data_IF_693553340449
#
_entry.id   IF_693553340449
#
_cell.length_a   1.000
_cell.length_b   1.000
_cell.length_c   1.000
_cell.angle_alpha   90.00
_cell.angle_beta   90.00
_cell.angle_gamma   90.00
#
_symmetry.space_group_name_H-M   'P 1'
#
loop_
_entity.id
_entity.type
_entity.pdbx_description
1 polymer ?
#
# COMPACT_ATOMS: atom_id res chain seq x y z
N UNK A 1 -53.24 -11.96 -34.94
CA UNK A 1 -51.98 -12.64 -34.70
C UNK A 1 -50.60 -11.53 -34.71
N UNK A 2 -50.37 -11.56 -33.24
CA UNK A 2 -49.43 -10.27 -32.97
C UNK A 2 -48.20 -10.54 -32.88
N UNK A 3 -47.33 -10.40 -33.60
CA UNK A 3 -45.77 -10.45 -33.86
C UNK A 3 -44.83 -10.07 -32.99
N UNK A 4 -44.08 -11.21 -32.34
CA UNK A 4 -43.01 -11.58 -31.66
C UNK A 4 -42.09 -10.44 -31.48
N UNK A 5 -41.89 -9.87 -30.88
CA UNK A 5 -40.39 -8.52 -31.30
C UNK A 5 -39.76 -9.17 -29.69
N UNK A 6 -39.01 -10.78 -29.87
CA UNK A 6 -37.56 -10.57 -29.16
C UNK A 6 -36.55 -9.93 -29.57
N UNK A 7 -36.50 -9.05 -28.54
CA UNK A 7 -35.14 -8.23 -28.95
C UNK A 7 -34.09 -8.64 -28.12
N UNK A 8 -33.16 -9.86 -28.72
CA UNK A 8 -32.31 -10.15 -28.15
C UNK A 8 -31.05 -9.14 -27.64
N UNK A 9 -31.43 -8.63 -26.67
CA UNK A 9 -30.31 -6.86 -26.40
C UNK A 9 -28.69 -8.03 -26.89
N UNK A 10 -28.52 -7.01 -27.91
CA UNK A 10 -26.90 -7.98 -28.22
C UNK A 10 -25.65 -7.37 -26.81
N UNK A 11 -25.14 -8.46 -27.13
CA UNK A 11 -24.58 -8.78 -26.09
C UNK A 11 -23.19 -8.20 -25.81
N UNK A 12 -22.87 -7.16 -25.06
CA UNK A 12 -21.75 -6.21 -25.32
C UNK A 12 -20.18 -6.71 -25.76
N UNK A 13 -19.59 -5.95 -26.94
CA UNK A 13 -18.28 -6.70 -27.20
C UNK A 13 -17.31 -7.39 -25.98
N UNK A 14 -16.71 -8.25 -26.27
CA UNK A 14 -16.10 -9.21 -25.05
C UNK A 14 -14.95 -7.65 -24.48
N UNK A 15 -15.04 -7.65 -23.50
CA UNK A 15 -13.58 -6.98 -23.08
C UNK A 15 -12.50 -6.84 -23.63
N UNK A 16 -10.88 -6.46 -23.91
CA UNK A 16 -10.09 -7.01 -24.26
C UNK A 16 -9.19 -7.42 -23.00
N UNK A 17 -8.75 -8.69 -23.63
CA UNK A 17 -8.06 -9.32 -22.56
C UNK A 17 -6.75 -9.03 -21.99
N UNK A 18 -6.51 -8.42 -20.65
CA UNK A 18 -5.12 -8.43 -20.29
C UNK A 18 -4.33 -8.53 -20.41
N UNK A 19 -2.51 -8.02 -20.92
CA UNK A 19 -1.49 -8.95 -21.37
C UNK A 19 -1.17 -10.02 -20.37
N UNK A 20 -1.55 -10.28 -19.17
CA UNK A 20 -1.28 -11.93 -18.48
C UNK A 20 -2.31 -12.49 -18.80
N UNK A 21 -3.89 -12.39 -19.71
CA UNK A 21 -4.70 -13.18 -19.68
C UNK A 21 -4.51 -13.78 -21.62
N UNK A 22 -3.83 -12.91 -21.92
CA UNK A 22 -3.10 -13.73 -23.12
C UNK A 22 -2.48 -14.70 -23.18
N UNK A 23 -1.77 -15.20 -22.53
CA UNK A 23 -0.55 -16.33 -21.63
C UNK A 23 -1.48 -17.75 -21.68
N UNK A 24 -0.61 -18.61 -21.61
CA UNK A 24 -1.24 -19.93 -21.89
C UNK A 24 -1.48 -20.18 -19.84
N UNK A 25 -2.41 -20.93 -19.75
CA UNK A 25 -2.74 -21.26 -18.29
C UNK A 25 -0.87 -22.00 -17.83
N UNK A 26 -0.61 -22.69 -18.28
CA UNK A 26 0.77 -23.36 -18.20
C UNK A 26 1.74 -21.77 -17.56
N UNK A 27 2.16 -20.83 -18.41
CA UNK A 27 2.95 -19.62 -18.03
C UNK A 27 2.28 -18.63 -17.25
N UNK A 28 1.15 -18.26 -17.32
CA UNK A 28 0.40 -18.07 -16.14
C UNK A 28 0.74 -18.68 -14.65
N UNK A 29 0.69 -19.49 -14.47
CA UNK A 29 0.99 -20.66 -13.49
C UNK A 29 2.62 -20.14 -13.08
N UNK A 30 3.38 -20.22 -14.36
CA UNK A 30 4.76 -20.10 -13.92
C UNK A 30 5.46 -18.78 -13.09
N UNK A 31 4.68 -17.95 -14.06
CA UNK A 31 4.80 -16.34 -13.38
C UNK A 31 4.59 -16.27 -12.28
N UNK A 32 3.49 -17.01 -11.38
CA UNK A 32 2.85 -16.59 -10.18
C UNK A 32 3.73 -17.30 -9.57
N UNK A 33 4.24 -18.69 -9.77
CA UNK A 33 5.34 -19.77 -8.53
C UNK A 33 6.78 -19.16 -8.79
N UNK A 34 7.21 -18.53 -10.07
CA UNK A 34 8.62 -17.66 -10.19
C UNK A 34 8.53 -17.04 -8.90
N UNK A 35 7.37 -15.50 -9.64
CA UNK A 35 6.94 -14.29 -8.78
C UNK A 35 6.97 -14.38 -7.04
N UNK A 36 6.38 -15.54 -6.34
CA UNK A 36 6.36 -16.07 -5.34
C UNK A 36 7.44 -16.48 -4.82
N UNK A 37 8.31 -17.54 -5.27
CA UNK A 37 9.78 -18.06 -4.79
C UNK A 37 10.80 -16.68 -5.07
N UNK A 38 10.76 -15.27 -6.18
CA UNK A 38 10.98 -14.24 -5.74
C UNK A 38 11.04 -13.59 -4.71
N UNK A 39 9.45 -13.46 -4.28
CA UNK A 39 9.53 -12.96 -2.92
C UNK A 39 10.04 -13.22 -2.01
N UNK A 40 9.84 -14.51 -1.86
CA UNK A 40 10.67 -15.27 -1.14
C UNK A 40 11.60 -15.34 -0.67
N UNK A 41 12.45 -15.44 -1.57
CA UNK A 41 13.91 -15.75 -1.92
C UNK A 41 14.47 -13.71 -1.31
N UNK A 42 13.56 -12.53 -2.64
CA UNK A 42 13.85 -11.54 -1.60
C UNK A 42 14.09 -11.19 -0.34
N UNK A 43 12.80 -11.35 0.31
CA UNK A 43 12.70 -11.68 1.69
C UNK A 43 13.34 -12.04 2.44
N UNK A 44 14.23 -12.49 2.54
CA UNK A 44 15.28 -13.55 2.99
C UNK A 44 16.55 -12.37 2.43
N UNK A 45 16.96 -12.15 1.54
CA UNK A 45 17.99 -11.51 1.51
C UNK A 45 17.61 -10.00 2.03
N UNK A 46 16.89 -9.08 1.80
CA UNK A 46 16.24 -8.36 2.16
C UNK A 46 16.55 -8.14 3.49
N UNK A 47 15.99 -9.14 4.61
CA UNK A 47 16.36 -9.35 6.41
C UNK A 47 17.42 -9.66 6.40
N UNK A 48 18.34 -10.27 5.62
CA UNK A 48 19.72 -11.26 6.01
C UNK A 48 21.12 -10.00 5.88
N UNK A 49 20.34 -9.41 4.43
CA UNK A 49 21.94 -8.58 3.96
C UNK A 49 21.28 -7.11 4.03
N UNK A 50 20.58 -6.70 3.54
CA UNK A 50 20.58 -5.45 2.55
C UNK A 50 20.24 -4.08 4.37
N UNK A 51 18.73 -4.82 4.42
CA UNK A 51 18.36 -3.88 5.72
C UNK A 51 19.55 -4.21 7.14
N UNK A 52 20.00 -4.77 7.06
CA UNK A 52 21.05 -4.81 8.30
C UNK A 52 22.64 -3.74 8.17
N UNK A 53 22.66 -3.69 6.51
CA UNK A 53 23.39 -2.62 5.80
C UNK A 53 23.13 -1.22 5.64
N UNK A 54 22.01 -1.44 5.37
CA UNK A 54 21.22 0.05 5.91
C UNK A 54 21.27 1.04 7.65
N UNK A 55 20.66 -0.25 7.64
CA UNK A 55 20.72 -0.18 9.58
C UNK A 55 22.44 0.24 10.04
N UNK A 56 23.07 -0.15 10.12
CA UNK A 56 24.64 0.08 9.94
C UNK A 56 24.74 2.16 9.50
N UNK A 57 24.62 2.56 8.22
CA UNK A 57 24.36 3.59 8.00
C UNK A 57 24.33 5.03 8.09
N UNK A 58 22.64 4.23 8.98
CA UNK A 58 21.46 5.26 9.76
C UNK A 58 20.73 5.29 10.53
N UNK A 59 21.99 3.85 11.64
CA UNK A 59 21.72 3.97 12.88
C UNK A 59 22.37 5.25 14.00
N UNK A 60 23.54 5.73 13.22
CA UNK A 60 24.25 6.94 13.55
C UNK A 60 22.98 8.24 14.07
N UNK A 61 22.29 8.76 13.39
CA UNK A 61 21.19 9.70 13.41
C UNK A 61 19.58 8.92 13.85
N UNK A 62 18.87 8.66 14.90
CA UNK A 62 18.05 8.50 15.37
C UNK A 62 16.81 8.55 14.58
N UNK A 63 16.49 9.56 14.51
CA UNK A 63 15.46 10.10 13.39
C UNK A 63 15.50 9.85 12.11
N UNK A 64 16.66 9.42 11.01
CA UNK A 64 17.23 9.05 10.14
C UNK A 64 16.70 7.62 10.08
N UNK A 65 16.97 6.95 11.11
CA UNK A 65 16.94 5.22 11.58
C UNK A 65 15.48 4.96 11.26
N UNK A 66 14.73 5.72 12.11
CA UNK A 66 13.09 5.76 12.60
C UNK A 66 12.35 5.97 11.05
N UNK A 67 12.96 7.37 10.36
CA UNK A 67 12.13 7.09 9.00
C UNK A 67 12.63 6.42 8.10
N UNK A 68 14.11 5.73 8.25
CA UNK A 68 13.94 4.61 6.93
C UNK A 68 13.23 3.77 7.47
N UNK A 69 13.26 3.03 9.14
CA UNK A 69 12.21 1.79 9.24
C UNK A 69 10.58 1.87 8.75
N UNK A 70 10.05 3.48 8.81
CA UNK A 70 8.53 3.60 8.78
C UNK A 70 8.61 3.59 7.05
N UNK A 71 9.60 4.05 6.58
CA UNK A 71 9.25 4.19 5.03
C UNK A 71 8.63 3.23 3.95
N UNK A 72 8.87 2.01 4.43
CA UNK A 72 8.53 0.32 4.28
C UNK A 72 6.94 0.57 4.24
N UNK A 73 6.12 0.70 5.19
CA UNK A 73 4.93 0.59 5.05
C UNK A 73 4.28 2.19 5.19
N UNK A 74 4.91 3.01 5.63
CA UNK A 74 5.02 4.73 5.33
C UNK A 74 4.29 5.11 3.93
N UNK A 75 5.88 5.01 3.68
CA UNK A 75 5.74 5.22 1.66
C UNK A 75 4.28 4.52 0.82
N UNK A 76 4.28 3.34 1.86
CA UNK A 76 2.87 2.66 0.88
C UNK A 76 1.63 3.08 1.12
N UNK A 77 1.57 3.63 2.06
CA UNK A 77 -0.10 4.64 2.55
C UNK A 77 0.26 5.92 1.88
N UNK A 78 1.24 6.71 1.77
CA UNK A 78 1.17 7.95 1.04
C UNK A 78 0.81 7.85 -0.33
N UNK A 79 1.96 6.20 -0.96
CA UNK A 79 1.59 6.33 -2.77
C UNK A 79 0.14 6.35 -2.79
N UNK A 80 -0.36 5.29 -2.43
CA UNK A 80 -1.37 4.65 -2.36
C UNK A 80 -2.57 5.60 -1.87
N UNK A 81 -2.23 6.51 -1.05
CA UNK A 81 -2.93 8.12 -0.67
C UNK A 81 -2.68 8.71 -1.91
N UNK A 82 -1.52 9.16 -2.16
CA UNK A 82 -1.62 10.52 -3.49
C UNK A 82 -2.17 10.10 -5.02
N UNK A 83 -2.46 8.59 -4.99
CA UNK A 83 -2.76 8.07 -5.88
C UNK A 83 -4.77 8.06 -5.87
N UNK A 84 -5.26 8.12 -4.72
CA UNK A 84 -6.26 8.42 -5.03
C UNK A 84 -6.86 9.46 -4.89
N UNK A 85 -5.88 10.74 -4.07
CA UNK A 85 -6.28 11.97 -4.37
C UNK A 85 -5.97 12.44 -5.89
N UNK A 86 -5.51 11.74 -6.50
CA UNK A 86 -5.02 11.72 -8.29
C UNK A 86 -6.13 11.13 -9.46
N UNK A 87 -6.77 10.27 -9.18
CA UNK A 87 -7.98 9.50 -9.56
C UNK A 87 -8.05 10.27 -10.71
N UNK A 88 -8.55 12.12 -10.88
CA UNK A 88 -8.86 12.35 -12.52
C UNK A 88 -7.79 12.93 -13.09
N UNK A 89 -6.48 12.32 -12.77
CA UNK A 89 -5.32 13.06 -13.17
C UNK A 89 -5.37 12.44 -14.84
N UNK A 90 -4.61 12.60 -15.91
CA UNK A 90 -4.74 12.10 -17.28
C UNK A 90 -3.66 10.93 -17.07
N UNK A 91 -4.45 9.73 -17.70
CA UNK A 91 -4.35 8.44 -17.92
C UNK A 91 -2.95 7.97 -17.45
N UNK A 92 -1.97 8.51 -18.63
CA UNK A 92 -0.15 8.48 -18.38
C UNK A 92 0.18 8.93 -16.62
N UNK A 93 -0.06 9.96 -15.80
CA UNK A 93 -0.01 10.18 -14.69
C UNK A 93 -0.85 9.21 -13.91
N UNK A 94 -1.69 8.98 -14.05
CA UNK A 94 -2.44 7.29 -13.40
C UNK A 94 -1.55 6.15 -13.11
N UNK A 95 -0.99 5.98 -14.98
CA UNK A 95 -0.15 5.08 -14.74
C UNK A 95 1.06 4.54 -13.68
N UNK A 96 1.97 6.01 -14.13
CA UNK A 96 2.83 6.14 -13.21
C UNK A 96 2.83 5.84 -11.80
N UNK A 97 1.24 6.67 -11.13
CA UNK A 97 1.15 6.54 -9.50
C UNK A 97 0.68 5.13 -9.42
N UNK A 98 -0.18 4.44 -10.10
CA UNK A 98 -0.18 2.89 -9.74
C UNK A 98 0.71 2.48 -9.99
N UNK A 99 1.65 2.28 -10.78
CA UNK A 99 2.69 1.79 -10.61
C UNK A 99 4.14 2.02 -9.12
N UNK A 100 3.73 3.64 -8.48
CA UNK A 100 4.53 3.97 -7.67
C UNK A 100 4.06 2.63 -6.71
N UNK A 101 2.85 2.86 -6.29
CA UNK A 101 1.80 2.81 -5.19
C UNK A 101 1.83 0.44 -5.48
N UNK A 102 2.13 0.64 -6.64
CA UNK A 102 2.34 -1.05 -6.77
C UNK A 102 3.65 -1.61 -6.15
N UNK A 103 4.70 -0.59 -6.43
CA UNK A 103 6.11 -0.94 -5.50
C UNK A 103 6.26 -0.93 -4.53
N UNK A 104 5.55 0.24 -3.85
CA UNK A 104 5.77 0.40 -2.52
C UNK A 104 4.88 -0.55 -1.63
N UNK A 105 3.44 -1.06 -2.57
CA UNK A 105 3.09 -2.10 -1.56
C UNK A 105 3.60 -2.91 -1.88
N UNK A 106 4.19 -3.69 -2.68
CA UNK A 106 5.40 -5.18 -2.88
C UNK A 106 6.14 -5.03 -1.73
N UNK A 107 7.31 -3.48 -1.51
CA UNK A 107 8.02 -3.35 -0.71
C UNK A 107 7.83 -3.45 0.76
N UNK A 108 6.43 -2.53 0.97
CA UNK A 108 5.66 -2.45 2.37
C UNK A 108 6.01 -4.64 2.63
N UNK A 109 5.05 -5.61 1.69
CA UNK A 109 4.57 -6.54 1.77
C UNK A 109 5.90 -7.59 2.55
N UNK A 110 7.07 -7.19 1.76
CA UNK A 110 8.46 -7.81 1.93
C UNK A 110 9.07 -7.38 2.96
N UNK A 111 8.77 -6.16 3.59
CA UNK A 111 9.12 -5.62 4.79
C UNK A 111 8.44 -5.90 5.73
N UNK A 112 7.95 -6.68 5.69
CA UNK A 112 6.63 -7.30 7.50
C UNK A 112 7.61 -8.09 7.91
N UNK A 113 7.50 -7.96 9.12
CA UNK A 113 8.40 -8.63 9.97
C UNK A 113 8.26 -10.01 10.11
N UNK A 114 9.03 -11.23 10.07
CA UNK A 114 8.68 -12.77 10.39
C UNK A 114 10.01 -12.98 11.33
N UNK A 115 9.57 -14.18 11.91
CA UNK A 115 10.06 -14.95 12.74
C UNK A 115 11.95 -14.55 12.96
N UNK A 116 12.04 -14.51 11.06
CA UNK A 116 13.55 -14.35 10.77
C UNK A 116 14.23 -13.37 10.76
N UNK A 117 13.26 -12.11 10.50
CA UNK A 117 13.63 -11.12 10.74
C UNK A 117 13.99 -10.27 12.14
N UNK A 118 13.20 -10.44 13.08
CA UNK A 118 13.12 -10.35 14.89
C UNK A 118 14.74 -11.22 15.21
N UNK A 119 15.42 -11.88 14.38
CA UNK A 119 17.00 -12.37 15.03
C UNK A 119 17.78 -11.28 14.22
N UNK A 120 17.58 -10.39 13.58
CA UNK A 120 18.25 -9.43 13.02
C UNK A 120 18.29 -8.24 13.70
N UNK A 121 19.39 -8.22 14.67
CA UNK A 121 20.05 -6.84 15.19
C UNK A 121 20.39 -5.61 14.35
N UNK A 122 19.42 -4.79 14.72
CA UNK A 122 19.06 -3.49 14.50
C UNK A 122 19.24 -2.16 15.60
N UNK A 123 19.40 -0.92 15.18
CA UNK A 123 19.34 -0.07 16.14
C UNK A 123 17.53 0.16 15.89
N UNK A 124 17.45 0.43 17.57
CA UNK A 124 16.11 -0.02 18.05
C UNK A 124 15.18 1.14 17.32
N UNK A 125 16.02 2.41 16.95
CA UNK A 125 14.71 3.61 16.54
C UNK A 125 14.56 2.92 15.37
N UNK A 126 15.11 2.21 14.15
CA UNK A 126 15.06 1.35 12.92
C UNK A 126 13.56 0.76 13.24
N UNK A 127 13.83 -0.52 14.35
CA UNK A 127 12.64 -0.92 14.81
C UNK A 127 11.33 -0.57 14.87
N UNK A 128 11.59 0.70 15.66
CA UNK A 128 10.07 1.51 16.08
C UNK A 128 9.56 2.14 14.97
N UNK A 129 10.22 2.19 13.58
CA UNK A 129 9.85 2.70 12.21
C UNK A 129 9.36 1.69 11.72
N UNK A 130 10.04 0.31 11.59
CA UNK A 130 9.26 -0.99 11.26
C UNK A 130 8.10 -1.09 11.65
N UNK A 131 7.54 -1.45 13.25
CA UNK A 131 6.47 -1.65 13.96
C UNK A 131 5.68 -1.16 14.15
N UNK A 132 6.17 0.08 13.73
CA UNK A 132 4.56 2.18 13.58
C UNK A 132 4.47 0.98 11.92
N UNK A 133 5.12 0.90 11.42
CA UNK A 133 4.31 0.37 9.65
C UNK A 133 3.43 -0.98 9.67
N UNK A 134 4.35 -2.14 10.49
CA UNK A 134 3.76 -3.07 11.25
C UNK A 134 2.38 -3.22 11.11
N UNK A 135 2.40 -2.64 12.81
CA UNK A 135 1.15 -2.51 13.05
C UNK A 135 0.72 -1.88 12.65
N UNK A 136 0.92 -0.23 11.96
CA UNK A 136 0.26 -0.16 11.41
C UNK A 136 -0.92 -0.43 10.08
N UNK A 137 -0.45 -1.15 9.59
CA UNK A 137 -1.07 -2.22 8.24
C UNK A 137 -2.12 -3.04 9.01
N UNK A 138 -1.91 -3.36 10.57
CA UNK A 138 -3.14 -4.55 10.88
C UNK A 138 -4.17 -3.02 11.37
N UNK A 139 -3.94 -1.84 11.80
CA UNK A 139 -4.95 -1.13 12.12
C UNK A 139 -5.56 -0.63 10.68
N UNK A 140 -5.50 -0.56 9.19
CA UNK A 140 -5.80 -0.49 8.17
C UNK A 140 -7.49 -0.31 7.92
N UNK A 141 -8.32 -1.22 8.95
CA UNK A 141 -9.64 -1.41 8.71
C UNK A 141 -10.09 -0.22 9.93
N UNK A 142 -9.64 -0.56 10.51
CA UNK A 142 -9.99 1.20 11.97
C UNK A 142 -9.94 2.03 11.28
N UNK A 143 -8.83 2.46 10.44
CA UNK A 143 -8.55 3.94 9.73
C UNK A 143 -9.51 3.88 8.39
N UNK A 144 -9.95 2.94 8.10
CA UNK A 144 -10.85 3.05 6.48
C UNK A 144 -12.38 3.51 7.98
N UNK A 145 -12.59 2.82 8.99
CA UNK A 145 -13.72 2.95 9.24
C UNK A 145 -14.05 4.45 9.91
N UNK A 146 -12.99 4.83 10.78
CA UNK A 146 -12.55 5.91 11.40
C UNK A 146 -12.70 6.97 10.31
N UNK A 147 -11.85 6.94 9.30
CA UNK A 147 -12.08 8.13 7.98
C UNK A 147 -13.26 7.85 7.27
N UNK A 148 -14.05 6.89 7.04
CA UNK A 148 -15.55 7.50 6.23
C UNK A 148 -16.67 7.95 7.69
N UNK A 149 -15.92 7.60 8.90
CA UNK A 149 -16.88 8.53 9.82
C UNK A 149 -16.82 9.84 9.80
N UNK A 150 -15.48 10.22 9.67
CA UNK A 150 -15.04 11.50 10.04
C UNK A 150 -15.00 12.62 8.99
N UNK A 151 -14.87 11.64 7.33
CA UNK A 151 -15.02 12.43 6.71
C UNK A 151 -17.35 12.63 6.00
N UNK A 152 -17.94 11.51 6.71
CA UNK A 152 -19.31 11.55 6.76
C UNK A 152 -19.90 12.84 7.84
N UNK A 153 -19.27 12.53 8.93
CA UNK A 153 -19.74 14.21 9.97
C UNK A 153 -18.80 15.57 9.10
N UNK A 154 -18.03 15.52 8.48
CA UNK A 154 -17.19 16.82 8.14
C UNK A 154 -18.44 17.05 6.74
N UNK A 155 -18.98 16.43 6.00
CA UNK A 155 -19.54 16.83 4.98
C UNK A 155 -20.82 17.23 5.21
N UNK A 156 -21.81 16.59 6.69
CA UNK A 156 -22.80 17.28 7.21
C UNK A 156 -22.50 18.57 8.42
N UNK A 157 -21.52 18.63 8.72
CA UNK A 157 -21.09 20.20 9.32
C UNK A 157 -21.17 20.93 8.16
N UNK A 158 -20.21 20.56 7.00
CA UNK A 158 -20.38 21.49 5.78
C UNK A 158 -21.45 21.77 5.26
N UNK A 159 -22.28 21.13 5.48
CA UNK A 159 -23.31 20.91 4.56
C UNK A 159 -23.35 20.29 3.12
N UNK A 160 -22.40 19.58 2.98
CA UNK A 160 -21.94 18.94 1.76
C UNK A 160 -23.07 17.61 1.15
N UNK A 161 -23.41 17.82 0.67
CA UNK A 161 -24.17 16.47 -0.05
C UNK A 161 -23.74 15.32 -0.38
N UNK A 162 -22.64 15.49 -1.11
CA UNK A 162 -21.67 14.49 -1.17
C UNK A 162 -20.86 13.67 -0.43
N UNK A 163 -21.63 12.46 -0.37
CA UNK A 163 -20.52 11.52 0.95
C UNK A 163 -19.29 11.26 0.27
N UNK A 164 -18.49 10.15 1.10
CA UNK A 164 -16.75 10.04 1.06
C UNK A 164 -16.49 9.42 -0.52
N UNK A 165 -14.93 10.34 -0.77
CA UNK A 165 -14.86 11.13 -2.17
C UNK A 165 -13.22 9.99 -1.73
N UNK A 166 -12.99 9.22 -3.00
CA UNK A 166 -11.94 9.08 -2.95
C UNK A 166 -10.83 9.82 -3.01
N UNK A 167 -10.91 10.80 -3.37
CA UNK A 167 -9.73 11.99 -2.85
C UNK A 167 -9.63 12.05 -1.42
N UNK A 168 -11.10 12.17 0.00
CA UNK A 168 -11.30 12.13 0.88
C UNK A 168 -10.25 10.86 1.92
N UNK A 169 -10.53 9.48 1.10
CA UNK A 169 -9.71 8.48 1.77
C UNK A 169 -8.06 8.83 1.25
N UNK A 170 -7.75 9.39 0.27
CA UNK A 170 -6.89 9.57 -0.02
C UNK A 170 -6.12 9.94 1.29
N UNK A 171 -6.50 11.64 1.12
CA UNK A 171 -5.95 12.47 2.76
C UNK A 171 -5.91 11.73 3.90
N UNK A 172 -6.82 10.98 3.69
CA UNK A 172 -6.71 9.92 5.40
C UNK A 172 -5.12 9.46 5.06
N UNK A 173 -5.01 8.35 4.16
CA UNK A 173 -4.21 7.59 4.08
C UNK A 173 -2.84 8.69 4.15
N UNK A 174 -2.54 9.41 3.46
CA UNK A 174 -1.21 10.44 3.83
C UNK A 174 -0.93 10.63 4.79
N UNK A 175 -1.91 11.45 5.57
CA UNK A 175 -1.92 11.82 6.92
C UNK A 175 -1.61 10.45 8.21
N UNK A 176 -2.25 9.41 7.80
CA UNK A 176 -1.88 8.34 8.24
C UNK A 176 -0.96 7.76 8.23
N UNK A 177 -0.19 7.94 6.94
CA UNK A 177 1.52 7.41 6.98
C UNK A 177 2.02 8.34 7.58
N UNK A 178 1.79 9.92 7.86
CA UNK A 178 2.37 10.56 8.56
C UNK A 178 2.32 10.70 10.29
N UNK A 179 1.18 9.90 10.66
CA UNK A 179 0.92 9.32 12.03
C UNK A 179 1.66 8.49 12.55
N UNK A 180 2.19 7.38 11.73
CA UNK A 180 2.85 6.45 11.56
C UNK A 180 4.13 6.54 12.07
N UNK A 181 4.40 7.68 11.29
CA UNK A 181 5.96 8.23 11.63
C UNK A 181 6.26 8.41 12.75
N UNK A 182 5.20 9.57 13.25
CA UNK A 182 5.15 10.04 14.76
C UNK A 182 4.86 9.45 15.52
N UNK A 183 3.78 8.25 15.61
CA UNK A 183 3.80 7.02 16.51
C UNK A 183 5.16 6.48 16.89
N UNK A 184 5.88 6.01 15.58
CA UNK A 184 7.32 5.08 15.47
C UNK A 184 8.44 6.16 16.40
N UNK A 185 7.95 7.68 15.91
CA UNK A 185 9.35 8.25 17.06
C UNK A 185 9.04 8.45 18.33
N UNK A 186 7.88 8.21 18.77
CA UNK A 186 7.58 8.55 20.11
C UNK A 186 7.44 6.50 20.99
N UNK A 187 7.75 5.82 20.11
CA UNK A 187 7.68 4.40 21.06
C UNK A 187 9.00 4.84 21.22
N UNK A 188 10.17 5.56 21.01
CA UNK A 188 11.10 5.66 21.51
C UNK A 188 11.65 6.26 23.12
N UNK A 189 10.64 6.47 23.36
CA UNK A 189 10.49 7.34 25.13
C UNK A 189 9.47 6.50 25.82
N UNK A 190 9.59 5.11 25.44
CA UNK A 190 8.93 4.00 26.42
C UNK A 190 9.95 2.88 26.54
#
# INVERSE_FOLDING_TARGET
MAKNKSRKAAAAPPKPKNWFQRRSKAQQSALIVGGTFAAVGGHFLLWGAVIPAVGKVVGRIPVVSTVVGWLFAGAAFAAIGVLLINEKAPEDTRKRLKWVAGVWGAVALLCIPSGFANGVVLPTDYWAGVYAGAYGVVMVPLVFIAGALLLTLGAKVLKREKGPTETGFGWVLVAYSFLLLIWGSSLLRL
#
